data_IF_679274136407
#
_entry.id   IF_679274136407
#
_cell.length_a   1.000
_cell.length_b   1.000
_cell.length_c   1.000
_cell.angle_alpha   90.00
_cell.angle_beta   90.00
_cell.angle_gamma   90.00
#
_symmetry.space_group_name_H-M   'P 1'
#
loop_
_entity.id
_entity.type
_entity.pdbx_description
1 polymer ?
#
# COMPACT_ATOMS: atom_id res chain seq x y z
N UNK A 1 -37.82 -13.00 -19.44
CA UNK A 1 -37.89 -11.92 -18.43
C UNK A 1 -36.54 -12.04 -17.69
N UNK A 2 -35.98 -13.23 -17.17
CA UNK A 2 -34.71 -13.34 -16.24
C UNK A 2 -33.08 -12.90 -17.13
N UNK A 3 -33.24 -12.27 -18.54
CA UNK A 3 -32.11 -12.09 -18.88
C UNK A 3 -32.22 -10.46 -19.00
N UNK A 4 -33.54 -9.53 -18.25
CA UNK A 4 -33.64 -8.48 -18.24
C UNK A 4 -32.52 -7.91 -17.14
N UNK A 5 -33.16 -9.40 -15.40
CA UNK A 5 -32.65 -8.39 -14.47
C UNK A 5 -30.79 -8.50 -14.64
N UNK A 6 -30.71 -9.61 -15.28
CA UNK A 6 -29.19 -9.76 -15.03
C UNK A 6 -28.66 -9.04 -15.78
N UNK A 7 -28.93 -8.54 -16.93
CA UNK A 7 -28.07 -7.24 -17.58
C UNK A 7 -28.12 -6.13 -16.19
N UNK A 8 -28.80 -5.54 -16.24
CA UNK A 8 -28.75 -4.30 -14.35
C UNK A 8 -28.20 -4.94 -14.08
N UNK A 9 -27.88 -6.22 -13.36
CA UNK A 9 -26.54 -6.54 -12.45
C UNK A 9 -25.50 -6.04 -12.97
N UNK A 10 -25.60 -7.09 -13.70
CA UNK A 10 -24.14 -6.26 -14.93
C UNK A 10 -23.33 -5.21 -15.00
N UNK A 11 -24.28 -4.39 -15.46
CA UNK A 11 -24.26 -2.58 -15.00
C UNK A 11 -23.83 -2.18 -13.92
N UNK A 12 -24.18 -2.62 -12.99
CA UNK A 12 -23.92 -2.32 -11.35
C UNK A 12 -22.26 -3.03 -11.34
N UNK A 13 -22.29 -3.84 -11.56
CA UNK A 13 -21.02 -4.64 -11.14
C UNK A 13 -19.73 -3.78 -12.57
N UNK A 14 -20.59 -3.47 -13.42
CA UNK A 14 -19.22 -2.46 -14.54
C UNK A 14 -18.99 -1.33 -14.25
N UNK A 15 -20.13 -0.76 -12.67
CA UNK A 15 -19.45 0.26 -12.36
C UNK A 15 -18.35 0.12 -11.76
N UNK A 16 -19.04 -1.03 -10.62
CA UNK A 16 -17.77 -0.81 -9.35
C UNK A 16 -16.76 -1.58 -10.25
N UNK A 17 -16.22 -2.38 -11.37
CA UNK A 17 -15.22 -2.40 -11.88
C UNK A 17 -14.68 -1.18 -12.32
N UNK A 18 -15.38 -0.07 -12.74
CA UNK A 18 -14.58 1.18 -12.69
C UNK A 18 -14.06 1.93 -11.57
N UNK A 19 -13.95 1.31 -10.87
CA UNK A 19 -12.90 1.39 -9.58
C UNK A 19 -11.70 0.89 -9.86
N UNK A 20 -10.76 1.29 -9.83
CA UNK A 20 -9.42 0.84 -10.71
C UNK A 20 -8.86 -0.25 -9.94
N UNK A 21 -8.75 -1.74 -10.62
CA UNK A 21 -8.23 -2.53 -10.23
C UNK A 21 -7.20 -2.15 -9.60
N UNK A 22 -7.06 -2.62 -8.52
CA UNK A 22 -5.58 -1.96 -7.51
C UNK A 22 -6.07 -0.60 -7.11
N UNK A 23 -6.85 -0.03 -6.91
CA UNK A 23 -7.14 1.27 -5.88
C UNK A 23 -6.45 1.22 -4.73
N UNK A 24 -5.72 1.50 -4.37
CA UNK A 24 -4.95 2.21 -2.89
C UNK A 24 -5.64 3.41 -2.11
N UNK A 25 -6.56 2.72 -1.72
CA UNK A 25 -6.92 4.13 -0.42
C UNK A 25 -5.61 4.75 0.34
N UNK A 26 -4.97 5.88 0.75
CA UNK A 26 -4.31 6.34 1.34
C UNK A 26 -4.76 6.69 2.51
N UNK A 27 -4.18 6.53 4.25
CA UNK A 27 -4.36 7.06 5.37
C UNK A 27 -3.42 8.02 5.35
N UNK A 28 -3.20 9.05 5.84
CA UNK A 28 -2.45 10.16 6.60
C UNK A 28 -2.05 9.76 8.34
N UNK A 29 -1.70 9.56 8.73
CA UNK A 29 -1.39 9.38 10.24
C UNK A 29 -0.65 10.43 10.77
N UNK A 30 -0.59 11.62 11.70
CA UNK A 30 0.07 12.95 11.97
C UNK A 30 0.51 12.27 13.03
N UNK A 31 0.18 11.55 14.05
CA UNK A 31 0.80 11.05 14.92
C UNK A 31 1.54 9.60 15.29
N UNK A 32 2.24 9.14 13.82
CA UNK A 32 2.72 8.08 13.20
C UNK A 32 4.59 9.35 13.88
N UNK A 33 4.54 10.32 13.58
CA UNK A 33 6.05 11.06 13.55
C UNK A 33 6.72 10.51 12.18
N UNK A 34 6.06 9.79 11.30
CA UNK A 34 6.72 9.74 10.56
C UNK A 34 6.82 10.67 9.02
N UNK A 35 7.34 11.45 8.53
CA UNK A 35 7.24 12.27 7.13
C UNK A 35 6.17 12.04 6.39
N UNK A 36 5.33 12.56 5.78
CA UNK A 36 4.38 12.03 4.82
C UNK A 36 4.32 11.14 3.80
N UNK A 37 5.94 11.77 3.33
CA UNK A 37 6.35 10.71 2.25
C UNK A 37 6.93 9.91 2.43
N UNK A 38 7.57 9.32 3.34
CA UNK A 38 7.53 7.87 3.85
C UNK A 38 6.26 7.15 4.00
N UNK A 39 5.47 7.49 4.76
CA UNK A 39 3.67 7.29 5.32
C UNK A 39 3.25 6.45 3.54
N UNK A 40 3.86 7.02 2.25
CA UNK A 40 2.87 7.02 1.11
C UNK A 40 3.76 6.38 0.81
N UNK A 41 5.26 6.21 0.88
CA UNK A 41 6.16 5.00 0.10
C UNK A 41 5.89 3.86 0.78
N UNK A 42 5.91 4.16 1.92
CA UNK A 42 5.20 2.57 2.77
C UNK A 42 3.79 1.75 2.44
N UNK A 43 3.25 2.82 1.92
CA UNK A 43 1.42 2.08 1.65
C UNK A 43 1.64 1.29 0.38
N UNK A 44 2.28 2.30 -0.26
CA UNK A 44 2.43 1.17 -1.88
C UNK A 44 3.23 0.14 -1.78
N UNK A 45 4.48 0.16 -0.85
CA UNK A 45 5.42 -0.73 -0.96
C UNK A 45 4.69 -1.87 0.03
N UNK A 46 3.92 -1.67 0.55
CA UNK A 46 2.81 -2.83 1.67
C UNK A 46 1.36 -3.14 0.60
N UNK A 47 1.28 -2.66 -0.58
CA UNK A 47 0.07 -2.58 -1.30
C UNK A 47 0.82 -3.49 -2.26
N UNK A 48 1.76 -3.39 -2.74
CA UNK A 48 2.83 -4.03 -3.94
C UNK A 48 3.06 -5.56 -3.39
N UNK A 49 3.31 -5.89 -2.50
CA UNK A 49 3.75 -6.87 -1.73
C UNK A 49 2.15 -7.49 -0.97
N UNK A 50 1.60 -6.75 -0.70
CA UNK A 50 0.43 -7.60 -0.43
C UNK A 50 -0.29 -8.01 -1.57
N UNK A 51 -0.13 -7.84 -2.56
CA UNK A 51 -0.88 -8.14 -4.02
C UNK A 51 -1.91 -7.19 -4.70
N UNK A 52 -2.66 -6.30 -3.51
CA UNK A 52 -3.57 -5.15 -3.94
C UNK A 52 -2.99 -4.32 -5.21
N UNK A 53 -1.80 -3.89 -5.07
CA UNK A 53 -1.30 -2.99 -6.29
C UNK A 53 -0.69 -3.98 -7.23
N UNK A 54 -0.51 -4.39 -8.42
CA UNK A 54 -0.13 -5.35 -9.54
C UNK A 54 0.56 -4.66 -10.47
N UNK A 55 1.27 -5.06 -11.35
CA UNK A 55 2.36 -5.04 -12.36
C UNK A 55 1.29 -3.98 -13.44
N UNK A 56 1.23 -3.17 -13.67
CA UNK A 56 0.71 -1.98 -14.75
C UNK A 56 -0.72 -1.50 -13.89
N UNK A 57 -0.83 -1.40 -12.73
CA UNK A 57 -2.01 -0.92 -12.04
C UNK A 57 -1.41 0.98 -12.08
N UNK A 58 -2.85 1.40 -12.12
CA UNK A 58 -2.28 3.11 -12.90
C UNK A 58 -2.33 3.72 -10.72
N UNK A 59 -1.43 4.16 -10.70
CA UNK A 59 -1.71 5.26 -9.30
C UNK A 59 -2.05 6.54 -9.92
N UNK A 60 -2.80 7.24 -8.53
CA UNK A 60 -3.31 8.43 -8.76
C UNK A 60 -2.35 9.83 -8.99
N UNK A 61 -2.47 10.77 -9.90
CA UNK A 61 -1.59 11.94 -10.08
C UNK A 61 -1.50 12.45 -9.37
N UNK A 62 -0.15 13.18 -9.33
CA UNK A 62 0.44 13.48 -8.37
C UNK A 62 -0.27 14.65 -7.90
N UNK A 63 -1.03 15.56 -8.34
CA UNK A 63 -1.89 16.80 -8.67
C UNK A 63 -3.36 16.06 -7.50
N UNK A 64 -4.24 15.17 -8.27
CA UNK A 64 -5.08 14.57 -7.69
C UNK A 64 -4.91 14.03 -5.89
N UNK A 65 -3.65 12.86 -6.12
CA UNK A 65 -3.38 12.72 -4.56
C UNK A 65 -3.14 13.83 -3.53
N UNK A 66 -2.41 14.74 -4.23
CA UNK A 66 -2.09 15.86 -3.25
C UNK A 66 -3.97 16.63 -3.05
N UNK A 67 -4.57 16.90 -3.68
CA UNK A 67 -5.94 17.52 -3.61
C UNK A 67 -6.42 16.34 -2.81
N UNK A 68 -6.58 14.76 -2.70
CA UNK A 68 -7.37 13.88 -1.93
C UNK A 68 -6.66 14.18 -0.61
N UNK A 69 -5.83 14.19 -0.46
CA UNK A 69 -4.82 14.16 0.88
C UNK A 69 -4.53 15.09 1.29
N UNK A 70 -5.10 16.58 0.76
CA UNK A 70 -4.84 17.56 1.41
C UNK A 70 -3.25 18.29 1.84
N UNK A 71 -2.43 17.81 0.93
CA UNK A 71 -0.67 17.71 1.11
C UNK A 71 -0.28 18.57 -0.24
N UNK A 72 0.57 19.13 0.13
CA UNK A 72 1.52 19.99 -1.11
C UNK A 72 2.02 18.51 -2.37
N UNK A 73 1.74 18.89 -3.36
CA UNK A 73 2.49 18.20 -4.65
C UNK A 73 3.28 17.94 -4.57
N UNK A 74 4.53 18.42 -3.92
CA UNK A 74 6.11 18.37 -3.34
C UNK A 74 5.96 17.30 -2.77
N UNK A 75 5.50 17.07 -1.83
CA UNK A 75 5.30 15.59 -1.33
C UNK A 75 5.05 14.64 -1.95
N UNK A 76 4.33 14.32 -2.59
CA UNK A 76 3.74 13.19 -3.38
C UNK A 76 5.42 12.98 -4.59
N UNK A 77 5.22 14.04 -5.23
CA UNK A 77 6.39 13.70 -6.02
C UNK A 77 7.45 13.69 -5.44
N UNK A 78 8.01 13.67 -4.35
CA UNK A 78 9.02 13.13 -4.02
C UNK A 78 8.73 12.03 -3.45
N UNK A 79 7.59 11.50 -3.01
CA UNK A 79 7.19 9.97 -2.62
C UNK A 79 7.07 8.99 -3.90
N UNK A 80 6.64 9.40 -4.92
CA UNK A 80 6.79 8.92 -6.31
C UNK A 80 7.91 8.81 -6.79
N UNK A 81 9.06 10.10 -6.75
CA UNK A 81 9.75 9.91 -7.51
C UNK A 81 10.97 8.92 -7.08
N UNK A 82 11.41 8.58 -5.27
CA UNK A 82 12.23 8.00 -4.90
C UNK A 82 11.29 6.12 -5.22
N UNK A 83 10.20 6.31 -5.30
CA UNK A 83 10.01 4.43 -5.43
C UNK A 83 10.26 4.47 -6.71
N UNK A 84 10.46 5.10 -8.30
CA UNK A 84 10.68 4.71 -9.36
C UNK A 84 12.39 4.54 -9.07
N UNK A 85 13.20 5.51 -8.53
CA UNK A 85 14.58 5.46 -8.30
C UNK A 85 14.51 3.83 -7.44
N UNK A 86 13.76 3.10 -6.86
CA UNK A 86 13.84 1.71 -6.60
C UNK A 86 13.37 1.35 -7.47
N UNK A 87 12.78 1.41 -8.72
CA UNK A 87 11.69 0.94 -9.75
C UNK A 87 10.86 0.06 -9.37
N UNK A 88 9.97 0.57 -8.17
CA UNK A 88 8.53 0.24 -8.17
C UNK A 88 7.53 0.97 -8.99
N UNK A 89 8.21 2.23 -9.02
CA UNK A 89 7.17 3.01 -9.81
C UNK A 89 7.80 3.28 -11.28
N UNK A 90 6.85 3.23 -12.50
CA UNK A 90 7.13 3.73 -13.51
C UNK A 90 6.65 4.80 -14.15
N UNK A 91 6.95 5.99 -14.60
CA UNK A 91 6.02 6.83 -15.15
C UNK A 91 6.12 7.31 -16.47
N UNK A 92 4.95 7.27 -17.23
CA UNK A 92 4.71 7.19 -18.88
C UNK A 92 4.29 8.92 -18.99
N UNK A 93 5.32 9.20 -19.77
CA UNK A 93 5.07 10.80 -20.09
C UNK A 93 4.04 11.05 -20.89
N UNK A 94 3.23 12.22 -20.35
CA UNK A 94 1.79 11.65 -20.83
C UNK A 94 0.44 10.83 -20.79
N UNK A 95 0.75 9.71 -20.03
CA UNK A 95 -0.01 8.77 -19.35
C UNK A 95 -0.13 9.13 -18.50
N UNK A 96 0.59 9.12 -17.31
CA UNK A 96 0.51 8.62 -16.06
C UNK A 96 1.68 7.92 -15.36
N UNK A 97 1.40 7.16 -14.12
CA UNK A 97 2.12 7.11 -13.19
C UNK A 97 1.75 5.34 -12.93
N UNK A 98 2.22 4.33 -13.10
CA UNK A 98 2.09 2.73 -13.05
C UNK A 98 2.62 2.40 -12.42
N UNK A 99 2.64 0.62 -11.30
CA UNK A 99 3.70 0.12 -10.69
C UNK A 99 4.44 -0.29 -12.02
N UNK A 100 5.50 -0.43 -11.81
CA UNK A 100 6.82 -1.07 -12.94
C UNK A 100 6.14 -2.84 -12.71
N UNK A 101 6.87 -3.42 -13.92
CA UNK A 101 6.70 -4.82 -14.06
C UNK A 101 7.93 -5.31 -13.99
N UNK A 102 9.49 -4.52 -14.04
CA UNK A 102 10.48 -4.89 -13.64
C UNK A 102 10.53 -5.70 -11.86
N UNK A 103 10.75 -6.76 -11.87
CA UNK A 103 10.60 -7.46 -10.88
C UNK A 103 11.65 -6.44 -9.93
N UNK A 104 11.62 -6.12 -8.41
CA UNK A 104 12.87 -5.23 -7.93
C UNK A 104 13.92 -6.14 -7.85
N UNK A 105 15.10 -5.45 -8.04
CA UNK A 105 15.72 -6.64 -7.86
C UNK A 105 16.07 -6.89 -6.71
N UNK A 106 15.98 -8.52 -6.50
CA UNK A 106 16.10 -9.29 -4.95
C UNK A 106 17.24 -8.44 -4.60
N UNK A 107 17.13 -6.93 -3.66
CA UNK A 107 17.72 -6.95 -2.59
C UNK A 107 17.63 -8.37 -1.92
N UNK A 108 18.63 -8.84 -1.61
CA UNK A 108 19.41 -9.39 -0.74
C UNK A 108 18.31 -9.38 1.03
N UNK A 109 17.39 -8.30 0.90
CA UNK A 109 16.69 -7.93 2.35
C UNK A 109 15.30 -8.31 1.60
N UNK A 110 14.82 -9.64 1.01
CA UNK A 110 13.26 -10.06 0.83
C UNK A 110 12.59 -8.79 2.22
N UNK A 111 11.44 -9.03 1.76
CA UNK A 111 9.86 -8.67 2.85
C UNK A 111 10.40 -9.96 3.84
N UNK A 112 10.63 -11.23 3.59
CA UNK A 112 10.83 -11.78 4.85
C UNK A 112 12.25 -11.89 5.67
N UNK A 113 13.24 -11.29 5.48
CA UNK A 113 14.17 -10.66 6.15
C UNK A 113 13.34 -9.03 6.50
N UNK A 114 13.05 -8.30 6.29
CA UNK A 114 12.53 -7.38 6.82
C UNK A 114 11.11 -8.01 8.16
N UNK A 115 10.33 -8.75 7.77
CA UNK A 115 9.20 -8.96 8.79
C UNK A 115 10.09 -9.62 9.94
N UNK A 116 11.09 -10.42 9.20
CA UNK A 116 12.30 -11.04 10.62
C UNK A 116 12.48 -10.26 11.50
N UNK A 117 12.86 -9.47 10.88
CA UNK A 117 14.05 -8.45 11.78
C UNK A 117 12.60 -7.35 12.50
N UNK A 118 11.45 -7.25 11.97
CA UNK A 118 10.16 -6.45 12.71
C UNK A 118 9.64 -7.80 14.30
N UNK A 119 9.59 -8.61 12.98
CA UNK A 119 9.03 -9.68 14.58
C UNK A 119 9.86 -9.99 15.65
N UNK A 120 11.27 -10.14 15.27
CA UNK A 120 11.66 -10.04 16.15
C UNK A 120 12.31 -9.07 17.23
N UNK A 121 12.81 -7.51 16.58
CA UNK A 121 11.99 -6.54 17.37
C UNK A 121 11.07 -6.51 18.32
N UNK A 122 9.73 -6.74 17.88
CA UNK A 122 8.70 -6.84 18.70
C UNK A 122 8.64 -7.58 19.80
N UNK A 123 8.93 -8.53 19.27
CA UNK A 123 9.32 -10.06 20.20
C UNK A 123 9.90 -9.66 21.39
N UNK A 124 11.18 -8.96 21.32
CA UNK A 124 11.94 -8.66 22.54
C UNK A 124 11.58 -7.25 23.18
N UNK A 125 10.91 -6.30 22.85
CA UNK A 125 10.05 -5.60 23.13
C UNK A 125 9.31 -5.69 23.87
N UNK A 126 8.69 -7.27 23.80
CA UNK A 126 7.43 -7.27 24.35
C UNK A 126 7.85 -7.92 25.76
N UNK A 127 8.81 -8.91 25.47
CA UNK A 127 9.73 -10.10 26.90
C UNK A 127 10.22 -8.74 27.69
N UNK A 128 10.47 -7.26 27.10
CA UNK A 128 11.16 -6.54 27.95
C UNK A 128 10.25 -6.19 28.68
N UNK A 129 8.91 -6.23 28.43
CA UNK A 129 7.94 -5.82 28.69
C UNK A 129 6.91 -6.94 30.18
N UNK A 130 7.71 -7.90 30.01
CA UNK A 130 7.19 -9.19 31.13
C UNK A 130 6.26 -10.44 29.99
N UNK A 131 6.02 -9.72 28.76
CA UNK A 131 5.04 -10.55 27.95
C UNK A 131 5.61 -12.06 27.51
N UNK A 132 5.46 -13.28 27.79
CA UNK A 132 5.80 -13.99 27.42
C UNK A 132 4.94 -14.25 25.68
N UNK A 133 5.62 -15.50 24.80
CA UNK A 133 5.90 -15.42 23.75
C UNK A 133 3.87 -16.24 23.03
N UNK A 134 3.52 -17.16 24.17
CA UNK A 134 2.39 -17.43 23.98
C UNK A 134 0.98 -16.53 24.51
N UNK A 135 1.62 -15.61 25.34
CA UNK A 135 0.87 -14.70 25.61
C UNK A 135 0.43 -12.95 25.16
N UNK A 136 1.48 -13.09 24.27
CA UNK A 136 2.14 -12.24 22.80
C UNK A 136 0.80 -12.63 21.70
N UNK A 137 1.23 -14.35 21.71
CA UNK A 137 0.45 -14.92 20.28
C UNK A 137 -1.31 -14.61 20.51
N UNK A 138 -1.70 -14.74 22.05
CA UNK A 138 -2.97 -14.94 22.08
C UNK A 138 -3.89 -13.44 22.44
N UNK A 139 -2.62 -12.52 22.10
CA UNK A 139 -3.15 -10.81 22.57
C UNK A 139 -3.29 -10.36 21.19
N UNK A 140 -1.96 -10.76 20.26
CA UNK A 140 -2.49 -10.68 18.21
C UNK A 140 -3.82 -11.21 17.87
N UNK A 141 -3.80 -12.28 18.44
CA UNK A 141 -5.11 -12.56 17.72
C UNK A 141 -6.42 -12.36 18.35
N UNK A 142 -6.04 -11.87 19.15
CA UNK A 142 -7.28 -11.18 20.12
C UNK A 142 -7.20 -9.69 19.68
N UNK A 143 -6.57 -9.43 19.12
CA UNK A 143 -6.39 -7.86 18.61
C UNK A 143 -7.22 -7.61 17.59
N UNK A 144 -8.62 -6.66 17.50
CA UNK A 144 -9.25 -6.22 16.65
C UNK A 144 -8.91 -4.86 16.51
N UNK A 145 -9.04 -5.22 14.28
CA UNK A 145 -8.57 -4.32 13.50
C UNK A 145 -9.41 -2.94 13.55
N UNK A 146 -9.24 -1.98 14.40
CA UNK A 146 -10.21 -0.88 14.55
C UNK A 146 -10.16 0.15 13.55
#
# INVERSE_FOLDING_TARGET
MNSTNAGQFRRTNDSEAKTPSGSIRFTLDQTDGAPIYRQIIRQIEYAVLSGRLKCGDRLPTIRSLAVELKTNPNTIAKAYGELEIRGILETQVGSGTYISDKKPEPRNEGPDKKIKELMGRFIQDMRGLGVERRELAAMIIAHKDS
#
